data_IF_571099139007
#
_entry.id   IF_571099139007
#
_cell.length_a   1.000
_cell.length_b   1.000
_cell.length_c   1.000
_cell.angle_alpha   90.00
_cell.angle_beta   90.00
_cell.angle_gamma   90.00
#
_symmetry.space_group_name_H-M   'P 1'
#
loop_
_entity.id
_entity.type
_entity.pdbx_description
1 polymer ?
#
# COMPACT_ATOMS: atom_id res chain seq x y z
N UNK A 1 -13.09 65.40 -17.29
CA UNK A 1 -11.75 64.17 -17.93
C UNK A 1 -12.20 63.71 -16.43
N UNK A 2 -13.08 62.52 -16.08
CA UNK A 2 -13.14 61.86 -15.03
C UNK A 2 -14.17 61.12 -14.93
N UNK A 3 -14.83 60.37 -16.09
CA UNK A 3 -15.68 59.19 -15.92
C UNK A 3 -15.47 58.25 -16.90
N UNK A 4 -14.45 57.83 -17.75
CA UNK A 4 -14.08 56.85 -18.14
C UNK A 4 -13.25 56.06 -17.96
N UNK A 5 -12.62 56.15 -16.29
CA UNK A 5 -11.81 55.04 -16.05
C UNK A 5 -12.66 53.88 -15.34
N UNK A 6 -13.73 53.90 -14.34
CA UNK A 6 -14.50 53.26 -13.83
C UNK A 6 -15.47 51.78 -13.99
N UNK A 7 -15.06 52.00 -15.61
CA UNK A 7 -16.04 50.73 -16.23
C UNK A 7 -15.03 49.69 -16.30
N UNK A 8 -13.51 49.82 -16.49
CA UNK A 8 -12.63 48.83 -16.63
C UNK A 8 -12.11 48.12 -15.31
N UNK A 9 -12.22 48.36 -14.28
CA UNK A 9 -12.18 47.78 -13.18
C UNK A 9 -13.11 46.63 -12.62
N UNK A 10 -14.21 46.72 -12.89
CA UNK A 10 -15.35 46.35 -12.60
C UNK A 10 -15.58 44.45 -13.57
N UNK A 11 -14.73 44.33 -14.91
CA UNK A 11 -14.34 43.50 -15.55
C UNK A 11 -13.12 42.65 -15.09
N UNK A 12 -12.38 42.64 -14.39
CA UNK A 12 -11.63 42.23 -13.90
C UNK A 12 -12.07 41.16 -12.72
N UNK A 13 -12.71 41.27 -11.89
CA UNK A 13 -13.61 40.41 -11.06
C UNK A 13 -14.50 39.07 -11.20
N UNK A 14 -14.69 39.07 -12.72
CA UNK A 14 -15.39 37.39 -12.88
C UNK A 14 -14.88 36.44 -13.65
N UNK A 15 -13.47 36.31 -14.06
CA UNK A 15 -13.28 35.47 -14.55
C UNK A 15 -12.09 34.78 -13.48
N UNK A 16 -12.60 33.52 -12.59
CA UNK A 16 -12.30 32.26 -11.91
C UNK A 16 -12.32 32.09 -10.49
N UNK A 17 -13.89 32.10 -10.32
CA UNK A 17 -14.04 31.10 -9.03
C UNK A 17 -14.58 29.55 -9.73
N UNK A 18 -14.41 29.30 -10.77
CA UNK A 18 -14.69 28.27 -11.64
C UNK A 18 -13.62 26.51 -11.58
N UNK A 19 -12.52 27.77 -11.57
CA UNK A 19 -10.73 26.61 -11.54
C UNK A 19 -10.55 26.49 -10.06
N UNK A 20 -10.84 27.27 -8.67
CA UNK A 20 -10.61 26.87 -7.94
C UNK A 20 -11.17 26.04 -6.87
N UNK A 21 -12.91 25.87 -7.54
CA UNK A 21 -13.61 24.86 -7.29
C UNK A 21 -13.57 23.60 -7.25
N UNK A 22 -12.62 23.68 -8.35
CA UNK A 22 -12.80 21.76 -8.78
C UNK A 22 -11.32 21.40 -8.51
N UNK A 23 -10.09 22.32 -8.07
CA UNK A 23 -9.08 21.93 -7.52
C UNK A 23 -9.42 21.67 -5.83
N UNK A 24 -10.42 22.05 -5.03
CA UNK A 24 -10.65 21.52 -4.18
C UNK A 24 -11.62 20.60 -3.79
N UNK A 25 -11.86 20.13 -4.42
CA UNK A 25 -13.21 19.11 -4.62
C UNK A 25 -12.27 18.05 -4.79
N UNK A 26 -10.83 17.72 -5.48
CA UNK A 26 -10.42 16.75 -6.01
C UNK A 26 -9.76 15.99 -4.99
N UNK A 27 -9.01 17.38 -4.44
CA UNK A 27 -8.28 16.38 -3.30
C UNK A 27 -8.97 15.87 -1.79
N UNK A 28 -10.65 16.63 -1.75
CA UNK A 28 -11.02 15.87 -0.61
C UNK A 28 -11.32 14.81 -1.19
N UNK A 29 -11.89 14.05 -2.39
CA UNK A 29 -12.17 12.90 -2.85
C UNK A 29 -11.29 11.78 -3.19
N UNK A 30 -9.92 12.21 -3.51
CA UNK A 30 -8.63 11.41 -2.98
C UNK A 30 -8.61 11.41 -1.87
N UNK A 31 -8.54 11.77 -0.88
CA UNK A 31 -8.21 11.49 0.85
C UNK A 31 -9.27 10.58 0.74
N UNK A 32 -10.10 10.54 0.47
CA UNK A 32 -11.58 9.65 1.05
C UNK A 32 -11.89 8.40 0.57
N UNK A 33 -10.66 8.49 -0.78
CA UNK A 33 -10.75 7.31 -0.71
C UNK A 33 -9.55 6.14 -0.60
N UNK A 34 -8.30 7.05 -0.49
CA UNK A 34 -7.09 6.90 0.15
C UNK A 34 -7.10 6.12 1.13
N UNK A 35 -7.49 7.16 2.28
CA UNK A 35 -7.86 6.67 4.09
C UNK A 35 -8.54 5.35 4.03
N UNK A 36 -9.16 4.63 3.70
CA UNK A 36 -9.54 3.48 4.14
C UNK A 36 -8.45 2.59 3.61
N UNK A 37 -7.86 2.54 2.33
CA UNK A 37 -6.57 1.97 1.81
C UNK A 37 -5.39 1.89 2.65
N UNK A 38 -5.44 3.03 3.13
CA UNK A 38 -3.73 3.48 4.51
C UNK A 38 -4.40 2.37 5.62
N UNK A 39 -5.70 2.75 5.88
CA UNK A 39 -6.30 2.10 7.28
C UNK A 39 -5.88 0.25 6.88
N UNK A 40 -6.57 -0.02 5.97
CA UNK A 40 -6.56 -1.46 5.78
C UNK A 40 -5.46 -2.17 5.35
N UNK A 41 -4.14 -1.20 4.72
CA UNK A 41 -2.70 -1.61 5.00
C UNK A 41 -2.47 -1.59 6.25
N UNK A 42 -2.21 -1.20 6.69
CA UNK A 42 -1.70 -1.15 8.73
C UNK A 42 -2.71 -2.62 9.25
N UNK A 43 -3.50 -2.65 9.16
CA UNK A 43 -4.10 -3.69 9.68
C UNK A 43 -3.99 -4.96 9.42
N UNK A 44 -3.61 -5.18 8.14
CA UNK A 44 -3.05 -6.13 7.39
C UNK A 44 -1.40 -6.92 7.38
N UNK A 45 -0.67 -5.33 7.85
CA UNK A 45 0.80 -5.68 8.02
C UNK A 45 0.97 -6.04 9.60
N UNK A 46 -0.07 -5.41 10.17
CA UNK A 46 -0.33 -5.89 12.19
C UNK A 46 -0.82 -7.65 12.04
N UNK A 47 -1.15 -8.13 10.69
CA UNK A 47 -2.04 -9.34 11.02
C UNK A 47 -0.60 -10.19 10.81
N UNK A 48 0.18 -9.68 9.59
CA UNK A 48 0.80 -10.15 9.09
C UNK A 48 2.19 -10.92 10.33
N UNK A 49 2.50 -9.81 11.01
CA UNK A 49 3.12 -9.28 12.04
C UNK A 49 2.99 -10.74 13.33
N UNK A 50 1.50 -10.88 13.37
CA UNK A 50 1.14 -11.58 14.47
C UNK A 50 1.09 -13.21 13.89
N UNK A 51 0.85 -13.11 12.91
CA UNK A 51 1.51 -14.63 12.29
C UNK A 51 2.49 -14.93 11.72
N UNK A 52 3.57 -14.02 11.38
CA UNK A 52 4.90 -14.30 11.45
C UNK A 52 5.61 -14.68 12.54
N UNK A 53 4.73 -14.34 14.26
CA UNK A 53 5.03 -14.10 15.35
C UNK A 53 4.96 -16.00 15.98
N UNK A 54 3.27 -16.00 15.76
CA UNK A 54 2.75 -17.94 15.54
C UNK A 54 3.68 -18.46 15.26
N UNK A 55 3.73 -17.93 14.09
CA UNK A 55 4.96 -19.35 13.38
C UNK A 55 6.63 -19.48 13.57
N UNK A 56 6.97 -18.44 14.63
CA UNK A 56 7.76 -18.80 15.03
C UNK A 56 8.09 -19.31 16.46
N UNK A 57 6.98 -19.30 17.30
CA UNK A 57 6.07 -19.98 18.28
C UNK A 57 6.45 -21.54 17.95
N UNK A 58 5.90 -21.85 16.58
CA UNK A 58 5.41 -22.82 16.61
C UNK A 58 6.65 -23.63 15.91
N UNK A 59 7.56 -23.18 15.14
CA UNK A 59 8.78 -23.69 14.93
C UNK A 59 9.40 -24.95 15.77
N UNK A 60 9.57 -24.32 16.93
CA UNK A 60 9.83 -25.44 18.35
C UNK A 60 8.82 -26.41 18.66
N UNK A 61 8.02 -26.56 18.18
CA UNK A 61 7.35 -27.89 18.16
C UNK A 61 7.72 -28.72 16.96
N UNK A 62 8.43 -28.44 15.63
CA UNK A 62 8.65 -29.40 14.58
C UNK A 62 9.20 -29.81 15.04
N UNK A 63 9.55 -31.63 15.11
CA UNK A 63 9.86 -32.85 15.60
C UNK A 63 11.12 -32.78 14.51
N UNK A 64 11.41 -32.20 13.83
CA UNK A 64 12.09 -32.28 12.47
C UNK A 64 12.57 -30.85 12.36
N UNK A 65 12.78 -30.16 13.39
CA UNK A 65 13.36 -28.55 13.35
C UNK A 65 14.79 -28.71 12.63
N UNK A 66 15.82 -29.40 13.56
CA UNK A 66 17.29 -28.94 12.95
C UNK A 66 17.57 -29.36 11.49
N UNK A 67 16.33 -29.85 10.51
CA UNK A 67 16.38 -30.38 9.23
C UNK A 67 15.59 -29.62 8.13
N UNK A 68 15.00 -28.32 8.85
CA UNK A 68 14.05 -27.54 8.50
C UNK A 68 14.25 -26.20 8.57
N UNK A 69 15.41 -25.90 9.70
CA UNK A 69 15.65 -24.76 10.28
C UNK A 69 15.36 -23.47 9.41
N UNK A 70 16.45 -23.92 8.04
CA UNK A 70 16.85 -22.81 7.21
C UNK A 70 15.03 -22.36 6.65
N UNK A 71 14.13 -23.44 6.11
CA UNK A 71 12.99 -23.13 5.54
C UNK A 71 12.22 -22.44 6.43
N UNK A 72 12.15 -22.86 7.70
CA UNK A 72 11.24 -21.45 8.85
C UNK A 72 12.24 -20.32 8.78
N UNK A 73 13.21 -20.26 8.89
CA UNK A 73 14.18 -18.82 8.66
C UNK A 73 13.82 -18.28 7.49
N UNK A 74 13.45 -18.74 6.42
CA UNK A 74 13.57 -18.44 5.29
C UNK A 74 11.73 -17.69 5.01
N UNK A 75 10.62 -18.51 5.32
CA UNK A 75 9.83 -18.46 5.71
C UNK A 75 9.41 -16.99 7.05
N UNK A 76 10.12 -16.83 7.79
CA UNK A 76 9.82 -15.46 8.72
C UNK A 76 11.04 -15.05 8.56
N UNK A 77 11.82 -14.79 7.36
CA UNK A 77 12.50 -13.36 6.08
C UNK A 77 11.35 -13.19 5.56
N UNK A 78 10.90 -14.05 4.82
CA UNK A 78 9.75 -13.44 3.56
C UNK A 78 8.80 -12.68 3.93
N UNK A 79 8.30 -12.68 5.14
CA UNK A 79 7.21 -12.00 6.00
C UNK A 79 8.10 -10.67 6.58
N UNK A 80 8.97 -10.72 6.75
CA UNK A 80 9.37 -9.61 7.58
C UNK A 80 9.42 -8.29 5.99
N UNK A 81 9.91 -9.15 5.01
CA UNK A 81 10.45 -8.11 3.88
C UNK A 81 9.19 -7.75 3.05
N UNK A 82 7.80 -8.55 3.20
CA UNK A 82 6.17 -8.19 3.04
C UNK A 82 6.17 -7.19 3.75
N UNK A 83 5.85 -7.19 5.01
CA UNK A 83 5.50 -6.05 6.07
C UNK A 83 6.31 -4.68 5.65
N UNK A 84 8.10 -4.40 5.69
CA UNK A 84 8.50 -3.55 5.69
C UNK A 84 8.43 -2.92 3.76
N UNK A 85 8.15 -4.02 2.72
CA UNK A 85 7.37 -3.31 1.50
C UNK A 85 5.70 -2.39 2.12
N UNK A 86 5.04 -3.03 2.71
CA UNK A 86 3.61 -2.58 2.89
C UNK A 86 3.99 -1.59 3.17
N UNK A 87 4.80 -1.31 4.56
CA UNK A 87 4.95 -0.09 5.43
C UNK A 87 5.62 1.22 5.05
N UNK A 88 6.79 0.42 3.73
CA UNK A 88 7.42 1.45 2.87
C UNK A 88 6.69 2.39 1.93
N UNK A 89 4.86 1.92 1.48
CA UNK A 89 4.15 2.18 0.72
C UNK A 89 3.27 2.41 1.27
N UNK A 90 3.23 2.44 2.50
CA UNK A 90 1.83 2.94 3.09
C UNK A 90 2.35 4.37 3.96
N UNK A 91 3.79 5.05 4.15
CA UNK A 91 4.32 6.09 4.63
C UNK A 91 4.39 6.95 3.43
N UNK A 92 4.93 6.00 2.19
CA UNK A 92 4.52 6.67 0.69
C UNK A 92 3.63 6.90 0.77
N UNK A 93 3.15 6.68 0.49
CA UNK A 93 0.93 7.34 0.11
C UNK A 93 0.18 8.20 0.81
N UNK A 94 0.75 7.87 2.35
CA UNK A 94 0.95 9.05 3.30
C UNK A 94 1.15 10.78 2.92
N UNK A 95 2.69 10.44 2.61
CA UNK A 95 3.14 11.46 2.44
C UNK A 95 2.75 12.14 1.22
N UNK A 96 2.29 11.40 0.09
CA UNK A 96 1.92 11.89 -1.22
C UNK A 96 0.55 12.64 -0.99
N UNK A 97 -0.22 11.94 -0.30
CA UNK A 97 -1.22 13.11 0.03
C UNK A 97 -1.37 14.09 0.85
N UNK A 98 0.13 14.51 1.90
CA UNK A 98 -0.01 15.63 2.54
C UNK A 98 0.82 16.50 1.38
N UNK A 99 1.05 16.10 0.25
CA UNK A 99 1.77 17.22 -1.13
C UNK A 99 0.53 18.10 -1.39
N UNK A 100 0.79 19.31 -1.33
CA UNK A 100 0.03 20.34 -2.20
C UNK A 100 -0.22 19.57 -3.97
N UNK A 101 -1.74 20.13 -4.18
CA UNK A 101 -2.10 19.65 -4.97
C UNK A 101 -1.35 19.48 -6.95
N UNK A 102 -0.28 20.48 -6.63
CA UNK A 102 0.63 21.00 -7.78
C UNK A 102 1.70 20.18 -7.64
N UNK A 103 2.33 20.12 -6.42
CA UNK A 103 3.73 18.65 -6.30
C UNK A 103 2.89 17.17 -6.31
N UNK A 104 1.26 17.19 -6.23
CA UNK A 104 1.01 15.71 -5.90
C UNK A 104 1.07 15.12 -7.84
N UNK A 105 0.18 16.01 -8.49
CA UNK A 105 0.54 15.90 -10.23
C UNK A 105 2.09 15.98 -10.49
N UNK A 106 3.35 16.34 -10.26
CA UNK A 106 4.36 16.18 -10.36
C UNK A 106 5.24 14.68 -10.35
N UNK A 107 4.57 13.97 -9.33
CA UNK A 107 5.30 12.87 -8.73
C UNK A 107 4.27 11.76 -8.78
N UNK A 108 3.00 11.76 -9.74
CA UNK A 108 1.95 10.89 -9.81
C UNK A 108 2.64 10.02 -10.73
N UNK A 109 3.29 9.64 -11.88
CA UNK A 109 3.94 8.79 -12.19
C UNK A 109 5.60 7.70 -11.46
N UNK A 110 6.00 8.37 -10.49
CA UNK A 110 6.93 7.96 -9.58
C UNK A 110 5.91 7.11 -8.60
N UNK A 111 5.05 7.84 -8.12
CA UNK A 111 4.05 7.00 -7.13
C UNK A 111 3.54 5.58 -7.84
N UNK A 112 2.92 5.89 -8.45
CA UNK A 112 2.65 4.51 -9.71
C UNK A 112 3.55 3.52 -9.78
N UNK A 113 4.80 3.84 -10.47
CA UNK A 113 5.96 3.08 -10.72
C UNK A 113 6.68 2.41 -9.10
N UNK A 114 6.30 3.12 -7.98
CA UNK A 114 6.98 2.79 -6.85
C UNK A 114 5.61 1.58 -6.64
N UNK A 115 4.83 1.68 -6.25
CA UNK A 115 3.49 1.21 -6.04
C UNK A 115 3.45 -0.50 -6.80
N UNK A 116 3.43 -0.30 -8.07
CA UNK A 116 3.49 -1.50 -9.05
C UNK A 116 4.85 -2.40 -9.19
N UNK A 117 5.58 -1.93 -8.42
CA UNK A 117 7.09 -2.05 -8.32
C UNK A 117 7.12 -3.06 -7.16
N UNK A 118 6.49 -2.60 -6.07
CA UNK A 118 6.13 -3.22 -4.72
C UNK A 118 5.63 -4.55 -5.07
N UNK A 119 3.80 -4.08 -5.62
CA UNK A 119 3.52 -5.07 -5.43
C UNK A 119 3.83 -6.75 -6.26
N UNK A 120 5.18 -6.45 -7.42
CA UNK A 120 5.81 -7.33 -7.81
C UNK A 120 6.59 -7.90 -7.03
N UNK A 121 7.40 -7.58 -6.63
CA UNK A 121 8.29 -7.92 -5.12
C UNK A 121 7.55 -8.61 -3.87
N UNK A 122 6.16 -8.08 -3.49
CA UNK A 122 5.79 -9.33 -2.75
C UNK A 122 5.00 -10.41 -3.59
N UNK A 123 4.38 -10.18 -4.73
CA UNK A 123 4.20 -11.42 -5.42
C UNK A 123 5.43 -12.45 -5.48
N UNK A 124 6.47 -12.08 -5.62
CA UNK A 124 7.89 -12.93 -5.88
C UNK A 124 7.78 -13.64 -4.39
N UNK A 125 7.96 -12.50 -3.18
CA UNK A 125 7.93 -13.22 -1.83
C UNK A 125 6.82 -14.03 -1.58
N UNK A 126 5.66 -13.79 -2.23
CA UNK A 126 4.26 -15.23 -2.21
C UNK A 126 4.47 -16.14 -2.39
N UNK A 127 5.48 -16.49 -3.68
CA UNK A 127 5.93 -17.68 -4.44
C UNK A 127 7.04 -18.48 -3.82
N UNK A 128 7.50 -17.82 -3.00
CA UNK A 128 8.80 -18.08 -1.92
C UNK A 128 8.33 -18.80 -0.78
N UNK A 129 7.32 -18.16 -0.22
CA UNK A 129 6.21 -18.87 1.24
C UNK A 129 5.52 -20.23 0.05
N UNK A 130 5.48 -20.05 -1.29
CA UNK A 130 4.67 -21.39 -1.24
C UNK A 130 5.46 -22.61 -1.46
N UNK A 131 6.66 -22.03 -2.19
CA UNK A 131 8.21 -23.19 -1.85
C UNK A 131 8.72 -23.56 -0.72
N UNK A 132 8.37 -22.80 0.29
CA UNK A 132 8.41 -22.68 1.34
C UNK A 132 7.60 -24.08 2.76
N UNK A 133 6.34 -23.68 2.38
CA UNK A 133 5.29 -24.47 2.16
C UNK A 133 5.51 -25.92 2.12
N UNK A 134 5.42 -25.73 0.35
CA UNK A 134 6.17 -27.51 0.10
C UNK A 134 7.74 -27.79 0.62
N UNK A 135 8.25 -27.55 0.88
CA UNK A 135 9.61 -28.11 1.53
C UNK A 135 9.44 -28.17 3.21
N UNK A 136 7.99 -27.84 3.47
CA UNK A 136 7.99 -28.16 4.95
C UNK A 136 7.03 -29.23 4.70
N UNK A 137 6.68 -29.32 3.58
CA UNK A 137 5.62 -31.42 4.38
C UNK A 137 4.27 -30.80 4.51
N UNK A 138 3.12 -31.80 4.04
CA UNK A 138 2.07 -31.92 4.36
C UNK A 138 1.15 -31.58 5.96
N UNK A 139 2.10 -32.66 6.67
CA UNK A 139 1.33 -32.37 7.90
C UNK A 139 1.68 -31.80 8.94
N UNK A 140 1.77 -30.38 8.98
CA UNK A 140 2.12 -29.29 9.47
C UNK A 140 0.29 -28.71 10.26
N UNK A 141 0.97 -28.92 11.61
CA UNK A 141 -0.04 -28.03 12.80
C UNK A 141 -0.44 -26.72 12.42
N UNK A 142 0.38 -25.96 11.57
CA UNK A 142 0.26 -24.96 11.13
C UNK A 142 0.27 -24.27 10.11
N UNK A 143 -0.76 -25.53 9.28
CA UNK A 143 -1.54 -25.19 7.91
C UNK A 143 -2.17 -24.19 8.14
N UNK A 144 -2.86 -24.07 9.29
CA UNK A 144 -3.79 -22.77 9.10
C UNK A 144 -3.50 -21.57 9.05
N UNK A 145 -2.24 -21.01 9.72
CA UNK A 145 -1.54 -20.00 9.57
C UNK A 145 -1.25 -19.39 7.91
N UNK A 146 -0.58 -21.09 7.19
CA UNK A 146 0.26 -20.32 5.97
C UNK A 146 -1.48 -19.96 4.85
N UNK A 147 -2.81 -20.56 5.04
CA UNK A 147 -3.98 -19.87 4.33
C UNK A 147 -4.24 -19.13 5.40
N UNK A 148 -4.29 -18.50 6.51
CA UNK A 148 -4.50 -17.01 6.90
C UNK A 148 -3.37 -16.21 5.95
N UNK A 149 -2.27 -16.61 6.12
CA UNK A 149 -1.31 -15.52 5.60
C UNK A 149 -1.66 -15.11 3.97
N UNK A 150 -1.55 -16.40 3.10
CA UNK A 150 -2.00 -16.55 1.34
C UNK A 150 -2.84 -15.21 1.92
N UNK A 151 -4.16 -15.24 2.29
CA UNK A 151 -5.74 -14.32 2.54
C UNK A 151 -5.01 -12.80 2.82
N UNK A 152 -4.37 -12.83 3.99
CA UNK A 152 -4.20 -11.16 4.09
C UNK A 152 -2.76 -10.79 2.89
N UNK A 153 -2.07 -11.77 2.35
CA UNK A 153 -1.05 -11.22 1.65
C UNK A 153 -1.84 -10.64 0.28
N UNK A 154 -2.90 -11.70 0.12
CA UNK A 154 -3.79 -11.51 -1.36
C UNK A 154 -4.50 -9.79 -1.23
N UNK A 155 -5.03 -9.85 0.51
CA UNK A 155 -5.71 -8.41 0.14
C UNK A 155 -4.76 -7.29 0.74
N UNK A 156 -3.22 -7.15 0.84
CA UNK A 156 -2.28 -6.62 0.73
C UNK A 156 -2.24 -5.99 -1.00
N UNK A 157 -1.90 -6.95 -1.67
CA UNK A 157 -1.59 -6.91 -3.02
C UNK A 157 -2.95 -6.16 -3.55
N UNK A 158 -4.60 -6.27 -3.09
CA UNK A 158 -5.65 -5.73 -3.80
C UNK A 158 -5.64 -4.36 -3.41
N UNK A 159 -5.15 -4.05 -1.89
CA UNK A 159 -5.27 -2.59 -1.63
C UNK A 159 -4.15 -1.81 -2.17
N UNK A 160 -2.92 -2.15 -2.75
CA UNK A 160 -1.80 -1.72 -3.42
C UNK A 160 -2.45 -1.14 -4.97
N UNK A 161 -3.10 -2.56 -5.56
CA UNK A 161 -3.33 -2.20 -6.89
C UNK A 161 -4.66 -1.23 -6.73
N UNK A 162 -5.27 -1.09 -5.92
CA UNK A 162 -6.44 0.21 -5.55
C UNK A 162 -5.74 1.50 -5.58
N UNK A 163 -4.61 1.21 -4.82
CA UNK A 163 -4.15 2.55 -4.67
C UNK A 163 -3.59 3.17 -5.88
N UNK A 164 -3.04 2.11 -6.53
CA UNK A 164 -2.71 2.69 -8.05
C UNK A 164 -3.79 3.20 -8.87
N UNK A 165 -4.72 2.77 -9.05
CA UNK A 165 -6.01 2.87 -9.70
C UNK A 165 -6.76 4.64 -8.96
N UNK A 166 -6.39 4.84 -7.84
CA UNK A 166 -6.88 6.10 -7.71
C UNK A 166 -5.55 7.18 -7.83
N UNK A 167 -4.43 6.82 -7.37
CA UNK A 167 -3.18 7.70 -7.86
C UNK A 167 -3.18 7.76 -9.11
N UNK A 168 -3.69 6.94 -10.31
CA UNK A 168 -3.68 7.30 -11.74
C UNK A 168 -5.58 8.30 -12.07
N UNK A 169 -5.96 8.32 -11.25
CA UNK A 169 -7.24 9.25 -11.03
C UNK A 169 -6.53 10.95 -11.08
N UNK A 170 -5.39 10.55 -10.42
CA UNK A 170 -5.15 12.46 -10.24
C UNK A 170 -4.76 13.11 -11.51
N UNK A 171 -4.30 12.46 -12.78
CA UNK A 171 -3.97 12.82 -14.23
C UNK A 171 -4.96 13.61 -14.46
#
# INVERSE_FOLDING_TARGET
>A
MNRFFIFLCLLMFISSPLLAAEIQGGSSAILGQMIPILQGLSENIEAINDIQKQMDDSKASDENYNEKKNIWLSSVLTFTAIVSVCEYEHDLLELFLDLSPKNRARYVEVRIQSIESSIKQIEIFKEQIEINRLLLGENQSNNHLFIMEDRIISRLLSLLQQSVSIVKSIR
#
